data_IF_261786680647
#
_entry.id   IF_261786680647
#
_cell.length_a   1.000
_cell.length_b   1.000
_cell.length_c   1.000
_cell.angle_alpha   90.00
_cell.angle_beta   90.00
_cell.angle_gamma   90.00
#
_symmetry.space_group_name_H-M   'P 1'
#
loop_
_entity.id
_entity.type
_entity.pdbx_description
1 polymer ?
#
# COMPACT_ATOMS: atom_id res chain seq x y z
N UNK A 1 -10.84 -13.44 9.38
CA UNK A 1 -10.88 -12.42 8.08
C UNK A 1 -9.52 -12.88 6.91
N UNK A 2 -10.06 -12.65 6.33
CA UNK A 2 -9.14 -12.87 4.91
C UNK A 2 -8.44 -11.28 4.52
N UNK A 3 -7.04 -11.48 4.60
CA UNK A 3 -6.32 -10.20 3.70
C UNK A 3 -6.39 -10.17 2.36
N UNK A 4 -6.14 -8.96 2.13
CA UNK A 4 -5.97 -8.40 0.20
C UNK A 4 -4.89 -9.54 -0.19
N UNK A 5 -5.86 -9.86 -1.44
CA UNK A 5 -4.64 -10.46 -2.53
C UNK A 5 -3.91 -9.92 -3.34
N UNK A 6 -2.91 -10.35 -4.24
CA UNK A 6 -2.50 -10.50 -5.30
C UNK A 6 -2.24 -8.39 -5.50
N UNK A 7 -1.55 -8.31 -4.43
CA UNK A 7 -0.64 -6.84 -4.33
C UNK A 7 0.19 -6.45 -5.21
N UNK A 8 -0.48 -5.49 -6.32
CA UNK A 8 0.53 -4.97 -7.59
C UNK A 8 0.91 -3.70 -7.60
N UNK A 9 2.69 -2.93 -8.07
CA UNK A 9 2.92 -2.12 -7.38
C UNK A 9 3.48 -1.45 -8.79
N UNK A 10 3.22 -0.04 -9.19
CA UNK A 10 4.06 0.16 -10.18
C UNK A 10 4.20 2.07 -9.96
N UNK A 11 5.47 2.15 -9.65
CA UNK A 11 6.68 2.60 -9.22
C UNK A 11 7.28 3.98 -10.26
N UNK A 12 7.24 5.38 -10.04
CA UNK A 12 7.67 6.16 -10.06
C UNK A 12 9.19 6.63 -9.65
N UNK A 13 9.42 7.65 -10.05
CA UNK A 13 10.79 8.62 -9.25
C UNK A 13 10.35 9.09 -7.84
N UNK A 14 8.94 9.43 -7.63
CA UNK A 14 8.17 10.04 -6.08
C UNK A 14 6.88 9.46 -5.93
N UNK A 15 6.54 8.68 -6.74
CA UNK A 15 5.15 8.05 -6.24
C UNK A 15 4.91 6.87 -6.48
N UNK A 16 4.00 5.99 -5.69
CA UNK A 16 3.91 4.66 -5.84
C UNK A 16 2.57 3.90 -5.86
N UNK A 17 2.12 3.55 -6.87
CA UNK A 17 0.32 3.44 -7.26
C UNK A 17 0.24 1.75 -6.36
N UNK A 18 -0.66 1.29 -5.37
CA UNK A 18 -0.83 0.08 -5.37
C UNK A 18 -2.04 -0.82 -5.30
N UNK A 19 -2.37 -1.22 -6.13
CA UNK A 19 -3.61 -2.32 -6.46
C UNK A 19 -3.80 -3.43 -5.61
N UNK A 20 -4.82 -3.85 -5.53
CA UNK A 20 -5.06 -5.21 -4.52
C UNK A 20 -6.43 -5.50 -4.87
N UNK A 21 -6.47 -7.02 -4.57
CA UNK A 21 -8.05 -7.49 -4.46
C UNK A 21 -8.45 -7.71 -3.46
N UNK A 22 -9.85 -7.27 -3.21
CA UNK A 22 -10.70 -8.03 -1.93
C UNK A 22 -10.27 -9.00 -1.32
N UNK A 23 -10.94 -8.41 0.16
CA UNK A 23 -10.50 -10.12 0.95
C UNK A 23 -11.53 -10.48 0.58
N UNK A 24 -11.82 -12.07 0.40
CA UNK A 24 -12.59 -12.78 0.22
C UNK A 24 -14.11 -12.73 0.97
N UNK A 25 -13.84 -12.34 2.45
CA UNK A 25 -14.81 -11.98 2.87
C UNK A 25 -15.20 -10.34 3.17
N UNK A 26 -16.08 -10.21 2.80
CA UNK A 26 -16.71 -8.47 3.21
C UNK A 26 -15.88 -7.55 3.69
N UNK A 27 -15.35 -6.81 3.56
CA UNK A 27 -14.56 -5.68 4.57
C UNK A 27 -15.06 -4.64 4.32
N UNK A 28 -14.97 -3.96 5.59
CA UNK A 28 -15.82 -2.39 5.94
C UNK A 28 -14.61 -1.49 5.49
N UNK A 29 -13.59 -1.60 5.80
CA UNK A 29 -12.67 -0.58 5.07
C UNK A 29 -11.46 -0.99 4.40
N UNK A 30 -10.38 -0.50 3.89
CA UNK A 30 -8.87 -1.36 4.48
C UNK A 30 -7.84 0.12 4.79
N UNK A 31 -6.96 -0.15 5.55
CA UNK A 31 -5.70 0.37 5.48
C UNK A 31 -4.46 0.01 5.21
N UNK A 32 -4.21 1.37 4.52
CA UNK A 32 -2.78 1.19 3.26
C UNK A 32 -1.78 1.53 3.98
N UNK A 33 -0.66 1.10 4.16
CA UNK A 33 0.08 1.74 4.82
C UNK A 33 1.48 1.44 3.50
N UNK A 34 2.20 2.67 3.74
CA UNK A 34 3.79 2.55 3.28
C UNK A 34 4.63 3.30 4.29
N UNK A 35 6.32 2.32 4.12
CA UNK A 35 7.20 2.70 5.03
C UNK A 35 8.45 2.53 4.50
N UNK A 36 9.26 3.62 4.62
CA UNK A 36 10.70 3.66 4.17
C UNK A 36 11.78 2.70 4.70
N UNK A 37 12.11 2.08 4.52
CA UNK A 37 12.93 0.91 5.69
C UNK A 37 12.70 0.77 7.26
N UNK A 38 12.98 1.14 7.81
CA UNK A 38 12.62 1.05 9.63
C UNK A 38 11.64 2.37 10.16
N UNK A 39 11.85 3.55 9.23
CA UNK A 39 11.13 4.67 9.62
C UNK A 39 9.61 4.66 10.10
N UNK A 40 8.71 5.58 10.47
CA UNK A 40 7.22 5.22 10.81
C UNK A 40 6.63 5.41 9.42
N UNK A 41 5.59 4.37 9.45
CA UNK A 41 4.99 4.36 8.04
C UNK A 41 3.84 5.59 7.83
N UNK A 42 3.50 5.94 6.46
CA UNK A 42 2.43 6.90 6.77
C UNK A 42 1.24 5.74 6.39
N UNK A 43 0.09 6.00 7.03
CA UNK A 43 -1.00 4.99 6.67
C UNK A 43 -2.22 5.79 6.19
N UNK A 44 -3.36 5.24 5.26
CA UNK A 44 -4.70 6.05 5.15
C UNK A 44 -5.44 4.86 5.26
N UNK A 45 -6.49 5.18 5.49
CA UNK A 45 -8.06 4.41 5.32
C UNK A 45 -9.04 4.47 4.21
N UNK A 46 -9.03 3.89 3.35
CA UNK A 46 -9.30 3.99 1.79
C UNK A 46 -11.08 3.28 2.05
N UNK A 47 -11.87 3.10 1.40
CA UNK A 47 -13.36 2.85 1.72
C UNK A 47 -13.44 1.54 1.23
N UNK A 48 -14.39 0.58 1.32
CA UNK A 48 -14.14 -0.88 0.28
C UNK A 48 -14.71 -1.18 -0.83
N UNK A 49 -14.57 0.21 -1.24
CA UNK A 49 -14.94 -0.04 -3.25
C UNK A 49 -13.54 0.47 -3.86
N UNK A 50 -12.58 1.09 -2.88
CA UNK A 50 -11.23 1.51 -3.53
C UNK A 50 -10.43 -0.03 -3.52
N UNK A 51 -9.60 -0.25 -4.93
CA UNK A 51 -8.65 -1.36 -4.70
C UNK A 51 -7.59 -1.01 -5.31
N UNK A 52 -7.23 0.59 -5.10
CA UNK A 52 -6.11 1.46 -5.75
C UNK A 52 -5.30 2.66 -4.77
N UNK A 53 -4.30 2.34 -4.60
CA UNK A 53 -4.14 3.66 -3.68
C UNK A 53 -2.62 4.55 -3.79
N UNK A 54 -2.56 5.48 -4.34
CA UNK A 54 -1.01 6.37 -4.61
C UNK A 54 -0.77 7.43 -3.94
N UNK A 55 0.48 6.67 -3.11
CA UNK A 55 1.53 8.01 -2.36
C UNK A 55 2.36 7.97 -3.05
N UNK A 56 2.94 9.51 -2.65
CA UNK A 56 3.22 10.75 -3.18
C UNK A 56 4.05 11.21 -2.61
N UNK A 57 5.12 11.78 -3.08
CA UNK A 57 6.02 12.72 -2.35
C UNK A 57 7.30 12.18 -1.74
N UNK A 58 7.12 10.65 -2.24
CA UNK A 58 7.89 9.43 -1.94
C UNK A 58 9.76 9.91 -2.57
N UNK A 59 10.62 9.79 -1.88
CA UNK A 59 12.13 9.87 -2.09
C UNK A 59 12.58 9.06 -3.36
N UNK A 60 13.51 9.61 -4.21
CA UNK A 60 13.98 8.57 -5.16
C UNK A 60 14.90 7.84 -4.83
N UNK A 61 14.80 6.67 -5.61
CA UNK A 61 15.94 5.36 -5.53
C UNK A 61 15.75 4.96 -4.35
N UNK A 62 14.55 5.14 -3.57
CA UNK A 62 14.39 4.81 -2.44
C UNK A 62 13.49 3.16 -2.28
N UNK A 63 13.74 2.14 -1.21
CA UNK A 63 12.93 0.90 -1.21
C UNK A 63 12.09 1.17 -0.33
N UNK A 64 10.48 0.88 -0.45
CA UNK A 64 9.22 0.81 0.54
C UNK A 64 9.16 -0.14 0.56
N UNK A 65 8.23 -0.72 1.86
CA UNK A 65 7.00 -1.72 2.03
C UNK A 65 5.95 -1.34 2.17
N UNK A 66 5.29 -1.89 1.41
CA UNK A 66 3.71 -1.09 1.19
C UNK A 66 2.86 -2.38 1.70
N UNK A 67 2.20 -2.09 2.55
CA UNK A 67 1.31 -2.80 3.41
C UNK A 67 -0.40 -2.65 3.60
N UNK A 68 -0.86 -3.73 3.01
CA UNK A 68 -2.61 -3.49 2.95
C UNK A 68 -3.22 -4.36 3.96
N UNK A 69 -4.14 -3.92 4.77
CA UNK A 69 -4.90 -4.81 6.05
C UNK A 69 -6.33 -4.17 5.33
N UNK A 70 -7.36 -5.65 5.52
CA UNK A 70 -8.79 -5.44 5.84
C UNK A 70 -9.25 -4.78 7.10
N UNK A 71 -10.32 -4.40 6.76
CA UNK A 71 -10.75 -3.89 8.22
C UNK A 71 -11.87 -4.62 8.06
N UNK A 72 -12.92 -5.22 9.37
CA UNK A 72 -14.07 -5.57 9.93
C UNK A 72 -14.24 -5.55 10.96
N UNK A 73 -15.34 -4.67 11.84
CA UNK A 73 -16.03 -4.61 12.88
C UNK A 73 -15.03 -3.86 13.31
N UNK A 74 -14.03 -3.17 13.49
CA UNK A 74 -13.00 -2.56 14.03
C UNK A 74 -11.70 -3.74 14.26
N UNK A 75 -11.76 -4.72 13.77
CA UNK A 75 -10.59 -5.93 13.85
C UNK A 75 -9.75 -5.80 12.32
N UNK A 76 -8.46 -5.64 12.41
CA UNK A 76 -7.64 -6.23 11.31
C UNK A 76 -7.46 -7.38 10.99
N UNK A 77 -7.28 -7.55 9.69
CA UNK A 77 -6.72 -9.09 9.06
C UNK A 77 -5.29 -8.61 9.17
N UNK A 78 -4.47 -10.19 9.09
CA UNK A 78 -3.08 -10.27 8.98
C UNK A 78 -2.75 -9.19 7.59
N UNK A 79 -1.61 -8.17 7.34
CA UNK A 79 -1.11 -7.54 6.13
C UNK A 79 -0.86 -8.40 4.95
N UNK A 80 -1.20 -7.99 4.11
CA UNK A 80 -0.66 -8.11 3.01
C UNK A 80 0.25 -7.54 2.22
N UNK A 81 1.46 -7.29 2.09
CA UNK A 81 3.32 -6.92 1.77
C UNK A 81 3.90 -6.83 0.69
N UNK A 82 4.33 -5.69 0.27
CA UNK A 82 4.97 -5.49 -1.03
C UNK A 82 5.94 -4.62 -0.72
N UNK A 83 7.14 -4.68 -1.39
CA UNK A 83 8.72 -4.23 -1.11
C UNK A 83 8.37 -3.48 -3.02
N UNK A 84 8.90 -2.28 -3.18
CA UNK A 84 8.69 -1.52 -4.04
C UNK A 84 9.90 -0.82 -4.28
N UNK A 85 10.65 -0.66 -5.08
CA UNK A 85 11.67 0.35 -5.37
C UNK A 85 11.26 1.58 -5.84
N UNK A 86 11.28 2.80 -5.91
CA UNK A 86 11.16 4.28 -6.38
C UNK A 86 12.23 4.34 -7.47
N UNK A 87 11.89 4.88 -8.59
CA UNK A 87 13.39 5.28 -9.69
C UNK A 87 14.09 6.08 -9.52
N UNK A 88 15.03 5.92 -10.11
CA UNK A 88 16.12 7.47 -9.73
C UNK A 88 15.78 8.46 -10.76
N UNK A 89 15.63 9.85 -9.63
CA UNK A 89 15.21 10.91 -10.62
C UNK A 89 16.48 11.59 -11.36
N UNK A 90 16.17 11.43 -13.03
CA UNK A 90 16.93 11.93 -14.50
C UNK A 90 16.72 13.37 -14.43
N UNK A 91 17.68 14.23 -14.42
CA UNK A 91 18.01 15.52 -15.06
C UNK A 91 18.22 15.46 -16.79
N UNK A 92 17.72 15.76 -17.82
CA UNK A 92 18.17 15.47 -19.01
C UNK A 92 18.27 17.43 -19.60
#
# INVERSE_FOLDING_TARGET
>A
MSQPKNLASVSTQNSITITYNPADTGSDSYKVAIRPGDEVPQQVTTATNEKTHTFNDLMPCATYTVAVVSVRNGRDSAPESINVKTSMLIFF
#
